data_IF_490953006358
#
_entry.id   IF_490953006358
#
_cell.length_a   1.000
_cell.length_b   1.000
_cell.length_c   1.000
_cell.angle_alpha   90.00
_cell.angle_beta   90.00
_cell.angle_gamma   90.00
#
_symmetry.space_group_name_H-M   'P 1'
#
loop_
_entity.id
_entity.type
_entity.pdbx_description
1 polymer ?
#
# COMPACT_ATOMS: atom_id res chain seq x y z
N UNK A 1 -40.53 -0.25 -26.05
CA UNK A 1 -40.15 -1.59 -24.95
C UNK A 1 -38.40 -1.71 -25.57
N UNK A 2 -37.69 -1.21 -25.22
CA UNK A 2 -36.18 -1.19 -25.23
C UNK A 2 -35.61 -2.47 -24.34
N UNK A 3 -35.33 -3.59 -24.73
CA UNK A 3 -35.08 -4.73 -23.48
C UNK A 3 -33.49 -3.68 -23.72
N UNK A 4 -32.95 -3.48 -22.20
CA UNK A 4 -31.14 -3.45 -22.01
C UNK A 4 -30.78 -4.78 -22.52
N UNK A 5 -29.82 -4.76 -23.34
CA UNK A 5 -29.04 -5.71 -23.76
C UNK A 5 -27.99 -5.75 -22.48
N UNK A 6 -27.84 -7.15 -22.13
CA UNK A 6 -26.76 -7.53 -21.06
C UNK A 6 -25.59 -7.66 -21.71
N UNK A 7 -24.83 -6.69 -21.86
CA UNK A 7 -23.46 -6.57 -22.68
C UNK A 7 -22.65 -7.85 -21.69
N UNK A 8 -22.27 -9.03 -22.21
CA UNK A 8 -21.61 -9.92 -21.51
C UNK A 8 -20.31 -9.90 -21.90
N UNK A 9 -19.68 -9.13 -21.03
CA UNK A 9 -18.19 -8.79 -20.83
C UNK A 9 -17.34 -10.01 -21.30
N UNK A 10 -17.04 -10.58 -22.35
CA UNK A 10 -16.45 -11.36 -23.20
C UNK A 10 -15.18 -11.52 -21.79
N UNK A 11 -15.12 -13.34 -21.73
CA UNK A 11 -14.03 -13.85 -20.76
C UNK A 11 -12.41 -13.72 -21.11
N UNK A 12 -12.17 -12.26 -20.40
CA UNK A 12 -10.56 -11.73 -20.72
C UNK A 12 -10.30 -10.00 -21.18
N UNK A 13 -11.39 -9.37 -20.93
CA UNK A 13 -11.61 -8.68 -20.75
C UNK A 13 -11.21 -7.58 -19.76
N UNK A 14 -10.40 -6.76 -19.92
CA UNK A 14 -9.23 -5.97 -18.25
C UNK A 14 -10.69 -5.19 -17.87
N UNK A 15 -11.18 -5.12 -16.61
CA UNK A 15 -11.55 -4.12 -15.85
C UNK A 15 -11.71 -2.49 -16.45
N UNK A 16 -12.43 -1.78 -15.93
CA UNK A 16 -12.14 -0.46 -16.47
C UNK A 16 -12.21 0.59 -15.36
N UNK A 17 -11.70 1.51 -15.15
CA UNK A 17 -11.20 2.13 -13.89
C UNK A 17 -10.44 0.80 -12.80
N UNK A 18 -9.57 0.50 -12.89
CA UNK A 18 -8.39 -0.19 -11.98
C UNK A 18 -8.05 0.08 -10.93
N UNK A 19 -8.03 1.38 -11.31
CA UNK A 19 -7.34 2.62 -10.23
C UNK A 19 -8.52 2.42 -9.08
N UNK A 20 -9.58 2.36 -8.99
CA UNK A 20 -10.35 2.02 -7.87
C UNK A 20 -10.05 0.87 -6.70
N UNK A 21 -9.14 0.30 -7.21
CA UNK A 21 -8.17 -0.80 -6.38
C UNK A 21 -7.19 -0.26 -5.58
N UNK A 22 -6.80 1.26 -5.92
CA UNK A 22 -6.01 2.30 -5.22
C UNK A 22 -6.79 2.50 -4.03
N UNK A 23 -6.16 2.34 -2.61
CA UNK A 23 -7.22 3.05 -1.07
C UNK A 23 -6.10 4.01 -0.94
N UNK A 24 -7.25 5.24 -0.60
CA UNK A 24 -6.66 6.17 -0.15
C UNK A 24 -6.01 6.56 1.22
N UNK A 25 -5.38 5.78 1.76
CA UNK A 25 -5.13 5.43 3.47
C UNK A 25 -4.09 5.15 3.49
N UNK A 26 -3.18 5.58 4.63
CA UNK A 26 -1.58 5.13 4.90
C UNK A 26 -2.07 4.35 6.00
N UNK A 27 -2.88 4.40 6.93
CA UNK A 27 -3.26 3.45 8.20
C UNK A 27 -3.24 1.71 7.87
N UNK A 28 -4.79 1.40 6.61
CA UNK A 28 -5.31 0.20 5.85
C UNK A 28 -3.82 -0.19 5.53
N UNK A 29 -2.97 0.72 4.62
CA UNK A 29 -1.91 -0.12 3.64
C UNK A 29 -0.70 -0.46 4.58
N UNK A 30 -0.35 0.47 5.77
CA UNK A 30 0.44 -0.34 6.67
C UNK A 30 -0.11 -1.42 7.09
N UNK A 31 -1.02 -1.79 7.21
CA UNK A 31 -2.12 -3.13 7.73
C UNK A 31 -1.96 -4.10 6.76
N UNK A 32 -1.21 -4.00 5.79
CA UNK A 32 -1.40 -4.82 4.38
C UNK A 32 -2.68 -5.11 3.75
N UNK A 33 -3.33 -3.99 4.13
CA UNK A 33 -4.93 -3.84 3.86
C UNK A 33 -5.89 -4.96 4.24
N UNK A 34 -5.34 -5.51 5.11
CA UNK A 34 -6.27 -6.23 6.05
C UNK A 34 -7.12 -5.47 7.14
N UNK A 35 -8.25 -4.47 6.57
CA UNK A 35 -8.98 -3.57 7.37
C UNK A 35 -10.55 -3.76 7.56
N UNK A 36 -10.83 -4.53 6.86
CA UNK A 36 -12.62 -4.46 6.63
C UNK A 36 -13.16 -4.43 7.65
N UNK A 37 -12.54 -4.99 8.89
CA UNK A 37 -13.02 -5.40 9.94
C UNK A 37 -12.70 -4.99 11.07
N UNK A 38 -11.86 -4.16 10.60
CA UNK A 38 -11.49 -2.62 11.68
C UNK A 38 -12.15 -1.22 11.26
N UNK A 39 -11.95 -0.76 10.15
CA UNK A 39 -13.03 -0.10 9.74
C UNK A 39 -13.50 1.21 10.61
N UNK A 40 -12.78 1.99 11.62
CA UNK A 40 -13.09 2.57 12.59
C UNK A 40 -12.61 3.89 12.70
N UNK A 41 -12.11 4.36 11.23
CA UNK A 41 -11.87 6.03 11.09
C UNK A 41 -12.19 5.94 9.16
N UNK A 42 -11.97 7.82 9.28
CA UNK A 42 -12.30 8.20 8.20
C UNK A 42 -11.97 7.18 6.85
N UNK A 43 -11.31 5.95 6.84
CA UNK A 43 -11.15 4.88 6.17
C UNK A 43 -11.75 4.10 5.98
N UNK A 44 -12.98 4.09 7.09
CA UNK A 44 -13.93 3.17 6.95
C UNK A 44 -14.80 3.41 5.43
N UNK A 45 -14.71 4.74 4.56
CA UNK A 45 -15.68 5.25 3.73
C UNK A 45 -14.94 4.15 2.86
N UNK A 46 -13.92 3.70 2.35
CA UNK A 46 -13.29 3.59 1.41
C UNK A 46 -12.88 1.63 1.50
N UNK A 47 -12.94 1.08 2.57
CA UNK A 47 -12.55 -0.60 2.94
C UNK A 47 -13.73 -1.09 3.51
N UNK A 48 -15.14 -0.54 4.07
CA UNK A 48 -16.29 -1.25 4.47
C UNK A 48 -16.99 0.06 5.00
N UNK A 49 -17.48 0.58 4.28
CA UNK A 49 -18.75 1.68 4.85
C UNK A 49 -19.82 1.45 6.36
N UNK A 50 -20.01 0.23 6.31
CA UNK A 50 -20.70 -0.31 7.92
C UNK A 50 -19.63 0.58 8.94
N UNK A 51 -18.35 0.54 8.92
CA UNK A 51 -17.85 1.23 9.88
C UNK A 51 -17.97 2.77 9.99
N UNK A 52 -18.72 3.55 9.64
CA UNK A 52 -19.32 4.97 9.47
C UNK A 52 -20.38 5.35 10.69
N UNK A 53 -20.94 4.30 10.92
CA UNK A 53 -21.72 3.84 12.18
C UNK A 53 -20.83 3.66 13.70
N UNK A 54 -19.75 3.09 13.72
CA UNK A 54 -19.12 3.35 14.74
C UNK A 54 -18.21 3.74 14.95
N UNK A 55 -17.93 5.47 13.86
CA UNK A 55 -16.32 6.32 14.44
C UNK A 55 -16.90 6.90 15.68
N UNK A 56 -15.67 7.15 16.22
CA UNK A 56 -16.00 7.34 17.42
C UNK A 56 -15.69 9.41 17.84
N UNK A 57 -15.32 9.74 16.53
CA UNK A 57 -15.51 11.30 16.48
C UNK A 57 -15.65 11.25 14.93
N UNK A 58 -15.53 13.17 14.80
CA UNK A 58 -15.61 13.80 13.52
C UNK A 58 -14.07 13.01 12.88
N UNK A 59 -14.18 13.15 11.65
CA UNK A 59 -12.83 13.23 11.27
C UNK A 59 -12.45 13.76 9.78
N UNK A 60 -11.82 14.99 9.45
CA UNK A 60 -11.08 15.65 8.62
C UNK A 60 -9.60 15.04 7.57
N UNK A 61 -9.43 14.26 6.69
CA UNK A 61 -8.25 13.45 6.20
C UNK A 61 -7.70 13.93 4.86
N UNK A 62 -6.63 13.78 4.65
CA UNK A 62 -6.13 14.39 3.29
C UNK A 62 -4.47 13.36 3.53
N UNK A 63 -4.83 12.55 2.04
CA UNK A 63 -3.59 11.92 1.62
C UNK A 63 -2.97 12.35 0.04
N UNK A 64 -1.74 11.67 0.62
CA UNK A 64 -0.71 11.60 -0.79
C UNK A 64 -0.14 10.12 -1.00
N UNK A 65 -0.17 9.89 -1.78
CA UNK A 65 0.58 8.98 -2.32
C UNK A 65 1.21 9.23 -4.03
N UNK A 66 2.52 8.60 -3.35
CA UNK A 66 3.50 8.52 -5.15
C UNK A 66 3.02 7.19 -5.53
N UNK A 67 3.31 7.19 -6.60
CA UNK A 67 2.53 6.17 -7.47
C UNK A 67 3.55 5.98 -8.82
N UNK A 68 3.42 5.10 -9.85
CA UNK A 68 4.33 4.92 -10.64
C UNK A 68 4.06 5.84 -11.28
N UNK A 69 5.94 5.47 -12.23
CA UNK A 69 5.87 6.37 -13.20
C UNK A 69 5.28 8.00 -13.16
N UNK A 70 6.03 8.60 -11.99
CA UNK A 70 5.71 9.90 -11.00
C UNK A 70 4.45 10.27 -11.43
N UNK A 71 3.22 9.15 -11.33
CA UNK A 71 2.33 9.75 -11.07
C UNK A 71 1.83 9.83 -9.37
N UNK A 72 0.68 10.50 -9.38
CA UNK A 72 0.42 11.10 -8.20
C UNK A 72 -0.90 11.17 -7.73
N UNK A 73 -1.57 10.42 -6.28
CA UNK A 73 -2.91 10.11 -5.73
C UNK A 73 -3.13 10.81 -4.81
N UNK A 74 -3.94 12.27 -4.69
CA UNK A 74 -4.48 13.38 -3.52
C UNK A 74 -5.72 12.71 -3.72
N UNK A 75 -6.15 12.77 -2.22
CA UNK A 75 -7.32 12.72 -1.42
C UNK A 75 -7.47 13.17 -0.54
N UNK A 76 -9.13 13.79 -0.77
CA UNK A 76 -9.16 13.88 1.44
C UNK A 76 -10.52 13.66 1.32
N UNK A 77 -10.87 13.14 2.69
CA UNK A 77 -11.98 12.55 3.37
C UNK A 77 -12.48 13.10 4.25
N UNK A 78 -14.10 13.36 4.40
CA UNK A 78 -14.40 13.98 5.72
C UNK A 78 -15.90 12.60 6.31
N UNK A 79 -15.42 12.20 7.55
CA UNK A 79 -16.39 10.76 8.29
C UNK A 79 -16.85 11.81 9.93
N UNK A 80 -18.19 11.79 9.92
CA UNK A 80 -18.88 11.82 10.81
C UNK A 80 -19.51 11.32 11.59
N UNK A 81 -19.59 11.03 13.09
CA UNK A 81 -21.08 10.54 13.50
C UNK A 81 -21.95 11.37 13.57
N UNK A 82 -23.48 11.19 13.09
CA UNK A 82 -24.02 12.39 13.09
C UNK A 82 -25.70 11.74 14.16
N UNK A 83 -25.41 9.87 14.87
CA UNK A 83 -26.12 9.37 16.01
C UNK A 83 -25.22 8.51 16.87
N UNK A 84 -25.68 8.35 17.38
CA UNK A 84 -25.45 7.24 18.51
C UNK A 84 -25.25 6.01 17.26
N UNK A 85 -25.87 5.27 16.62
CA UNK A 85 -25.91 4.17 15.84
C UNK A 85 -26.11 4.46 14.37
N UNK A 86 -25.25 5.98 13.93
CA UNK A 86 -25.00 6.32 12.63
C UNK A 86 -23.95 7.37 12.40
N UNK A 87 -23.42 6.94 11.04
CA UNK A 87 -22.16 8.31 10.53
C UNK A 87 -22.36 8.43 9.24
N UNK A 88 -21.79 9.46 8.17
CA UNK A 88 -21.65 9.80 7.44
C UNK A 88 -20.18 9.97 7.16
N UNK A 89 -19.87 9.80 5.82
CA UNK A 89 -18.50 10.21 5.06
C UNK A 89 -18.55 10.86 3.89
N UNK A 90 -17.90 11.81 3.31
CA UNK A 90 -17.25 11.94 1.91
C UNK A 90 -16.03 12.25 1.29
N UNK A 91 -15.88 12.03 0.41
CA UNK A 91 -14.58 12.01 0.16
C UNK A 91 -14.28 12.59 -1.49
N UNK A 92 -13.04 13.52 -1.53
CA UNK A 92 -12.73 13.86 -3.24
C UNK A 92 -11.22 12.34 -3.78
N UNK A 93 -10.95 12.21 -4.62
CA UNK A 93 -9.42 12.09 -4.65
C UNK A 93 -9.29 12.29 -6.27
N UNK A 94 -7.96 12.72 -6.71
CA UNK A 94 -7.62 13.26 -7.70
C UNK A 94 -6.10 12.26 -8.33
N UNK A 95 -5.90 11.41 -8.91
CA UNK A 95 -4.89 10.65 -9.72
C UNK A 95 -4.73 11.54 -11.07
N UNK A 96 -3.27 11.85 -11.16
CA UNK A 96 -2.75 12.31 -12.02
C UNK A 96 -1.64 11.54 -12.17
N UNK A 97 -1.67 11.20 -13.73
CA UNK A 97 -0.86 9.61 -14.07
C UNK A 97 0.04 10.72 -14.98
N UNK A 98 0.27 11.98 -14.62
CA UNK A 98 1.51 12.88 -15.59
C UNK A 98 1.09 13.00 -17.02
N UNK A 99 2.20 13.57 -18.11
CA UNK A 99 2.21 13.62 -19.14
C UNK A 99 2.93 11.95 -20.27
N UNK A 100 2.23 11.85 -21.15
CA UNK A 100 2.37 10.77 -22.07
C UNK A 100 2.89 11.66 -23.54
N UNK A 101 3.99 10.74 -24.29
CA UNK A 101 4.08 11.23 -25.35
C UNK A 101 3.12 10.35 -26.31
N UNK A 102 2.70 11.78 -27.48
CA UNK A 102 2.11 10.91 -28.25
C UNK A 102 2.74 10.38 -29.41
N UNK A 103 2.62 9.34 -29.64
CA UNK A 103 3.58 9.30 -31.16
C UNK A 103 3.09 8.40 -32.71
N UNK A 104 3.26 8.39 -33.24
CA UNK A 104 2.66 8.46 -34.64
C UNK A 104 2.86 6.56 -34.94
N UNK A 105 2.34 6.15 -35.78
CA UNK A 105 3.07 4.47 -36.04
C UNK A 105 4.53 4.43 -36.51
N UNK A 106 5.17 5.18 -37.08
CA UNK A 106 6.59 5.07 -36.92
C UNK A 106 7.65 5.32 -36.14
N UNK A 107 6.57 5.58 -34.58
CA UNK A 107 7.13 6.22 -33.31
C UNK A 107 7.88 7.43 -33.37
N UNK A 108 7.78 8.55 -34.22
CA UNK A 108 7.64 10.16 -33.86
C UNK A 108 6.58 10.38 -33.03
N UNK A 109 7.55 11.33 -32.22
CA UNK A 109 6.52 11.98 -31.11
C UNK A 109 6.40 13.10 -31.73
N UNK A 110 4.57 13.29 -31.94
CA UNK A 110 3.99 14.33 -32.30
C UNK A 110 3.28 15.04 -31.47
N UNK A 111 3.66 14.89 -30.28
CA UNK A 111 2.85 15.75 -28.94
C UNK A 111 2.85 14.75 -27.97
N UNK A 112 1.93 15.75 -27.17
CA UNK A 112 1.54 15.00 -25.70
C UNK A 112 0.25 15.23 -25.21
N UNK A 113 -0.07 13.90 -24.28
CA UNK A 113 -1.30 14.12 -23.64
C UNK A 113 -1.27 14.00 -22.13
N UNK A 114 -2.26 14.48 -21.76
CA UNK A 114 -2.53 14.11 -20.02
C UNK A 114 -3.26 12.88 -19.46
N UNK A 115 -3.22 12.07 -18.97
CA UNK A 115 -4.02 11.06 -18.14
C UNK A 115 -4.53 11.33 -16.65
N UNK A 116 -5.93 11.65 -16.21
CA UNK A 116 -5.83 11.89 -14.79
C UNK A 116 -7.42 11.76 -14.56
N UNK A 117 -7.96 11.36 -13.37
CA UNK A 117 -8.90 10.56 -12.76
C UNK A 117 -9.26 11.81 -11.49
N UNK A 118 -10.94 12.00 -11.46
CA UNK A 118 -11.40 12.70 -10.76
C UNK A 118 -12.31 11.66 -9.89
N UNK A 119 -12.42 11.34 -8.63
CA UNK A 119 -13.67 10.43 -8.12
C UNK A 119 -13.75 11.42 -7.01
N UNK A 120 -15.24 11.12 -6.57
CA UNK A 120 -16.36 11.89 -5.57
C UNK A 120 -17.22 10.64 -5.14
N UNK A 121 -17.11 10.84 -3.66
CA UNK A 121 -17.59 9.71 -3.19
C UNK A 121 -18.47 10.50 -1.78
N UNK A 122 -19.51 9.36 -1.35
CA UNK A 122 -20.43 10.27 -0.12
C UNK A 122 -20.78 8.15 0.22
N UNK A 123 -21.30 7.94 1.48
CA UNK A 123 -20.85 7.15 2.16
C UNK A 123 -21.81 7.51 3.60
N UNK A 124 -22.62 6.44 4.25
CA UNK A 124 -23.28 6.29 5.07
C UNK A 124 -23.57 4.69 6.07
N UNK A 125 -23.05 4.83 7.32
CA UNK A 125 -23.80 3.56 8.09
C UNK A 125 -24.27 3.67 8.96
N UNK A 126 -24.92 2.59 9.54
CA UNK A 126 -26.10 2.48 10.26
C UNK A 126 -26.23 1.54 11.26
N UNK A 127 -25.78 1.13 12.19
CA UNK A 127 -26.03 0.03 13.13
C UNK A 127 -27.54 -0.21 13.23
N UNK A 128 -27.64 -1.52 13.12
CA UNK A 128 -29.40 -1.65 12.73
C UNK A 128 -29.36 -2.51 14.24
N UNK A 129 -28.55 -2.93 15.20
CA UNK A 129 -28.70 -3.48 16.24
C UNK A 129 -27.74 -3.89 17.02
N UNK A 130 -27.08 -3.73 18.35
CA UNK A 130 -26.10 -3.90 18.73
C UNK A 130 -25.23 -5.05 18.61
N UNK A 131 -23.98 -4.06 18.17
CA UNK A 131 -22.83 -5.30 17.57
C UNK A 131 -23.45 -5.36 15.79
N UNK A 132 -24.14 -5.02 14.96
CA UNK A 132 -24.67 -5.42 14.05
C UNK A 132 -24.50 -4.01 12.85
N UNK A 133 -23.56 -3.26 11.81
CA UNK A 133 -23.90 -2.41 11.08
C UNK A 133 -23.77 -2.54 10.05
N UNK A 134 -24.82 -1.79 9.15
CA UNK A 134 -24.45 -1.88 7.55
C UNK A 134 -24.18 -0.30 7.10
N UNK A 135 -23.69 -0.58 5.72
CA UNK A 135 -23.13 0.52 5.18
C UNK A 135 -23.92 0.99 4.02
N UNK A 136 -23.85 1.84 2.96
CA UNK A 136 -23.27 2.24 1.71
C UNK A 136 -22.93 3.34 1.21
N UNK A 137 -22.09 3.02 0.39
CA UNK A 137 -21.31 3.97 -0.23
C UNK A 137 -21.41 4.34 -2.02
N UNK A 138 -21.60 5.24 -2.35
CA UNK A 138 -21.72 5.65 -3.96
C UNK A 138 -20.48 6.46 -4.47
N UNK A 139 -19.70 6.62 -5.28
CA UNK A 139 -18.96 6.66 -5.89
C UNK A 139 -19.03 7.25 -7.36
N UNK A 140 -18.91 8.71 -7.48
CA UNK A 140 -19.10 9.08 -9.24
C UNK A 140 -17.15 8.97 -9.57
N UNK A 141 -16.97 8.70 -10.39
CA UNK A 141 -15.79 8.86 -11.30
C UNK A 141 -15.76 9.65 -12.63
N UNK A 142 -14.83 10.05 -13.06
CA UNK A 142 -14.70 11.26 -14.41
C UNK A 142 -13.45 10.94 -14.67
N UNK A 143 -12.93 9.65 -15.34
CA UNK A 143 -11.18 9.69 -16.23
C UNK A 143 -11.68 10.67 -17.57
N UNK A 144 -10.67 10.75 -17.49
CA UNK A 144 -9.61 11.65 -18.67
C UNK A 144 -8.55 11.56 -19.07
N UNK A 145 -8.24 10.59 -20.63
CA UNK A 145 -7.53 10.46 -21.04
C UNK A 145 -7.58 11.59 -22.36
N UNK A 146 -6.27 12.07 -22.49
CA UNK A 146 -6.54 13.23 -23.90
C UNK A 146 -7.30 13.95 -23.96
N UNK A 147 -8.20 14.13 -25.02
CA UNK A 147 -9.64 14.47 -25.45
C UNK A 147 -10.79 13.49 -24.79
N UNK A 148 -10.39 12.44 -24.71
CA UNK A 148 -11.75 12.16 -24.10
C UNK A 148 -12.23 11.69 -22.72
N UNK A 149 -13.17 11.47 -21.99
CA UNK A 149 -13.87 11.81 -20.68
C UNK A 149 -14.91 10.49 -20.82
N UNK A 150 -14.35 9.82 -19.69
CA UNK A 150 -15.37 8.42 -19.59
C UNK A 150 -15.94 8.62 -18.14
N UNK A 151 -17.06 8.40 -17.28
CA UNK A 151 -17.89 8.63 -16.52
C UNK A 151 -18.27 7.36 -16.45
N UNK A 152 -18.47 7.11 -14.78
CA UNK A 152 -18.72 5.80 -14.14
C UNK A 152 -19.73 6.18 -12.58
N UNK A 153 -20.32 5.19 -12.31
CA UNK A 153 -20.93 5.40 -10.97
C UNK A 153 -20.68 4.17 -10.32
N UNK A 154 -20.53 3.81 -8.98
CA UNK A 154 -19.91 2.47 -8.22
C UNK A 154 -20.62 2.61 -7.10
N UNK A 155 -21.02 1.62 -6.49
CA UNK A 155 -21.62 1.30 -5.29
C UNK A 155 -20.82 0.54 -4.68
N UNK A 156 -20.68 0.82 -3.25
CA UNK A 156 -20.29 -0.47 -2.11
C UNK A 156 -20.82 -0.45 -0.84
N UNK A 157 -21.11 -2.07 -0.62
CA UNK A 157 -21.88 -2.41 -0.05
C UNK A 157 -21.18 -3.31 1.40
N UNK A 158 -21.58 -2.56 2.75
CA UNK A 158 -20.91 -2.91 3.75
C UNK A 158 -21.32 -3.33 5.14
N UNK A 159 -21.02 -4.91 5.81
CA UNK A 159 -21.86 -5.51 6.95
C UNK A 159 -20.21 -5.46 8.19
N UNK A 160 -20.76 -5.22 8.91
CA UNK A 160 -19.87 -5.01 9.94
C UNK A 160 -20.20 -5.63 11.31
N UNK A 161 -19.43 -6.42 12.10
CA UNK A 161 -20.37 -7.20 13.17
C UNK A 161 -19.43 -7.46 14.92
N UNK A 162 -19.67 -7.37 15.82
CA UNK A 162 -19.21 -7.45 17.43
C UNK A 162 -19.70 -8.88 17.47
N UNK A 163 -19.27 -10.08 17.38
CA UNK A 163 -19.53 -11.00 17.89
C UNK A 163 -19.40 -11.60 19.05
N UNK A 164 -18.54 -11.09 19.32
CA UNK A 164 -17.32 -11.22 20.60
C UNK A 164 -16.87 -9.83 20.94
N UNK A 165 -16.51 -9.28 22.16
CA UNK A 165 -16.25 -8.19 22.88
C UNK A 165 -14.54 -7.66 22.19
N UNK A 166 -14.33 -8.76 21.82
CA UNK A 166 -13.04 -8.25 21.10
C UNK A 166 -12.54 -8.83 19.94
N UNK A 167 -13.59 -9.47 19.58
CA UNK A 167 -13.33 -9.60 17.77
C UNK A 167 -14.33 -8.83 17.08
N UNK A 168 -14.15 -8.49 16.28
CA UNK A 168 -14.98 -7.97 14.87
C UNK A 168 -14.91 -8.87 13.65
N UNK A 169 -16.14 -9.01 12.59
CA UNK A 169 -15.99 -9.13 11.81
C UNK A 169 -16.99 -8.53 10.48
N UNK A 170 -16.10 -8.44 9.38
CA UNK A 170 -16.38 -7.60 8.10
C UNK A 170 -16.78 -8.41 7.24
N UNK A 171 -17.89 -8.05 6.67
CA UNK A 171 -17.83 -8.06 4.63
C UNK A 171 -18.34 -6.54 4.17
N UNK A 172 -17.62 -6.62 2.82
CA UNK A 172 -17.40 -5.74 2.04
C UNK A 172 -17.57 -6.20 0.65
N UNK A 173 -18.57 -5.47 -0.64
CA UNK A 173 -18.70 -5.73 -1.42
C UNK A 173 -18.77 -4.64 -2.20
N UNK A 174 -17.22 -4.20 -2.84
CA UNK A 174 -16.82 -2.45 -3.23
C UNK A 174 -16.96 -3.01 -4.98
N UNK A 175 -16.96 -1.82 -5.65
CA UNK A 175 -16.94 -1.67 -7.13
C UNK A 175 -18.41 -2.18 -7.68
N UNK A 176 -19.81 -2.09 -7.12
CA UNK A 176 -20.90 -2.64 -7.61
C UNK A 176 -21.13 -1.41 -8.74
N UNK A 177 -21.51 -1.46 -9.96
CA UNK A 177 -21.61 -0.31 -10.67
C UNK A 177 -21.61 -0.20 -12.16
N UNK A 178 -21.41 0.53 -13.38
CA UNK A 178 -22.01 0.83 -14.46
C UNK A 178 -20.95 1.91 -14.80
N UNK A 179 -20.33 1.63 -15.96
CA UNK A 179 -19.96 2.87 -16.75
C UNK A 179 -20.40 3.12 -17.94
N UNK A 180 -19.97 4.60 -18.47
CA UNK A 180 -20.34 4.48 -19.87
C UNK A 180 -19.34 3.93 -20.96
N UNK A 181 -19.86 3.36 -22.13
CA UNK A 181 -19.50 2.66 -22.94
C UNK A 181 -19.03 0.92 -22.50
N UNK A 182 -19.83 0.66 -22.10
CA UNK A 182 -19.86 -0.52 -21.28
C UNK A 182 -18.36 -0.91 -20.81
N UNK A 183 -18.41 -2.42 -20.25
CA UNK A 183 -17.03 -2.69 -19.25
C UNK A 183 -17.45 -3.16 -18.20
N UNK A 184 -17.00 -3.96 -17.14
CA UNK A 184 -17.32 -4.55 -15.89
C UNK A 184 -15.96 -3.82 -15.26
N UNK A 185 -16.82 -3.20 -14.12
CA UNK A 185 -15.94 -2.40 -12.93
C UNK A 185 -14.99 -3.69 -12.27
N UNK A 186 -13.76 -3.32 -11.61
CA UNK A 186 -12.96 -4.12 -10.89
C UNK A 186 -13.65 -4.23 -9.47
N UNK A 187 -15.09 -5.21 -9.31
CA UNK A 187 -15.98 -5.64 -8.37
C UNK A 187 -14.97 -6.94 -7.13
N UNK A 188 -15.14 -6.04 -6.23
CA UNK A 188 -13.97 -6.83 -5.24
C UNK A 188 -15.49 -7.35 -4.44
N UNK A 189 -14.68 -8.77 -3.23
CA UNK A 189 -15.60 -8.86 -2.03
C UNK A 189 -14.69 -9.21 -1.11
N UNK A 190 -14.66 -8.64 -0.01
CA UNK A 190 -14.25 -8.83 0.98
C UNK A 190 -14.24 -9.65 2.59
N UNK A 191 -13.61 -10.10 2.89
CA UNK A 191 -14.18 -11.04 3.97
C UNK A 191 -12.89 -10.77 5.28
N UNK A 192 -14.00 -10.51 6.29
CA UNK A 192 -12.40 -9.97 7.08
C UNK A 192 -12.75 -10.49 9.04
N UNK A 193 -11.75 -11.06 9.41
CA UNK A 193 -11.45 -10.72 11.16
C UNK A 193 -10.56 -10.30 11.76
N UNK A 194 -11.12 -9.63 12.72
CA UNK A 194 -9.98 -8.73 13.54
C UNK A 194 -10.44 -9.18 15.11
N UNK A 195 -9.18 -8.93 15.85
CA UNK A 195 -8.95 -9.48 16.89
C UNK A 195 -8.04 -8.41 17.64
N UNK A 196 -8.83 -7.92 18.90
CA UNK A 196 -8.09 -6.69 19.77
C UNK A 196 -7.44 -7.27 21.41
N UNK A 197 -6.53 -6.97 21.72
CA UNK A 197 -6.08 -7.64 23.13
C UNK A 197 -6.86 -6.81 24.02
N UNK A 198 -7.22 -5.60 24.30
CA UNK A 198 -7.47 -4.82 24.65
C UNK A 198 -8.60 -4.39 24.78
N UNK A 199 -9.86 -4.17 26.03
CA UNK A 199 -11.06 -3.03 25.10
C UNK A 199 -10.78 -1.55 24.79
N UNK A 200 -11.44 -1.27 24.57
CA UNK A 200 -11.36 0.17 23.58
C UNK A 200 -10.86 1.25 24.29
N UNK A 201 -11.05 1.58 25.72
CA UNK A 201 -10.70 2.29 26.51
C UNK A 201 -9.22 2.12 26.75
N UNK A 202 -8.28 1.05 26.91
CA UNK A 202 -7.30 1.02 26.90
C UNK A 202 -6.40 2.13 26.30
N UNK A 203 -5.37 2.64 27.25
CA UNK A 203 -4.34 3.65 26.01
C UNK A 203 -3.19 2.59 25.33
N UNK A 204 -3.13 1.14 25.37
CA UNK A 204 -2.27 0.52 24.48
C UNK A 204 -3.33 -0.32 23.88
N UNK A 205 -3.07 -1.03 22.64
CA UNK A 205 -3.50 -1.86 22.08
C UNK A 205 -3.06 -2.58 21.20
N UNK A 206 -3.28 -3.51 20.71
CA UNK A 206 -2.51 -4.26 19.70
C UNK A 206 -4.49 -4.83 18.79
N UNK A 207 -4.06 -4.88 17.47
CA UNK A 207 -4.99 -5.14 16.52
C UNK A 207 -4.23 -6.41 15.55
N UNK A 208 -4.65 -7.63 15.31
CA UNK A 208 -4.81 -8.06 14.41
C UNK A 208 -6.01 -8.28 13.61
N UNK A 209 -5.35 -8.81 12.18
CA UNK A 209 -6.62 -8.74 11.02
C UNK A 209 -6.05 -9.83 10.44
N UNK A 210 -7.24 -10.75 9.64
CA UNK A 210 -6.88 -11.39 8.65
C UNK A 210 -8.13 -11.49 7.60
N UNK A 211 -8.05 -10.96 6.38
CA UNK A 211 -9.12 -10.56 5.19
C UNK A 211 -8.66 -11.59 4.10
N UNK A 212 -9.59 -11.88 2.91
CA UNK A 212 -9.54 -12.47 2.53
C UNK A 212 -10.58 -12.10 1.19
N UNK A 213 -9.70 -11.35 -0.07
CA UNK A 213 -10.30 -10.46 -1.22
C UNK A 213 -10.48 -11.80 -2.44
N UNK A 214 -11.76 -11.59 -2.60
CA UNK A 214 -12.16 -12.29 -3.74
C UNK A 214 -12.23 -11.56 -5.14
N UNK A 215 -11.53 -11.40 -6.21
CA UNK A 215 -11.66 -10.69 -6.89
C UNK A 215 -12.05 -11.67 -8.68
N UNK A 216 -13.42 -11.62 -8.91
CA UNK A 216 -13.73 -12.29 -10.03
C UNK A 216 -12.85 -11.90 -11.44
N UNK A 217 -12.06 -12.91 -11.82
CA UNK A 217 -11.38 -12.61 -13.19
C UNK A 217 -9.87 -12.02 -12.55
N UNK A 218 -9.36 -12.25 -11.40
CA UNK A 218 -8.20 -11.56 -11.18
C UNK A 218 -7.48 -12.43 -10.04
N UNK A 219 -6.90 -12.20 -9.13
CA UNK A 219 -5.65 -13.04 -8.31
C UNK A 219 -6.82 -12.84 -6.95
N UNK A 220 -7.06 -13.85 -6.49
CA UNK A 220 -7.61 -13.81 -4.79
C UNK A 220 -6.65 -13.63 -3.95
N UNK A 221 -6.66 -12.54 -3.25
CA UNK A 221 -5.75 -12.07 -1.91
C UNK A 221 -6.08 -12.68 -1.10
N UNK A 222 -5.05 -12.89 0.32
CA UNK A 222 -5.27 -12.98 1.73
C UNK A 222 -4.29 -11.96 2.20
N UNK A 223 -5.02 -10.69 3.13
CA UNK A 223 -4.10 -10.03 3.37
C UNK A 223 -4.21 -10.65 5.00
N UNK A 224 -2.87 -10.25 6.02
CA UNK A 224 -2.58 -10.43 7.01
C UNK A 224 -2.45 -9.06 7.46
N UNK A 225 -2.68 -8.27 9.00
CA UNK A 225 -2.47 -6.91 9.10
C UNK A 225 -2.29 -7.05 11.27
N UNK A 226 -1.49 -6.27 11.68
CA UNK A 226 -1.04 -6.17 12.75
C UNK A 226 -1.08 -4.28 12.95
N UNK A 227 -1.26 -3.94 13.84
CA UNK A 227 -1.50 -2.35 14.68
C UNK A 227 -1.07 -2.38 15.95
N UNK A 228 0.09 -2.01 16.22
CA UNK A 228 0.12 -1.75 18.18
C UNK A 228 -0.07 -0.10 18.12
N UNK A 229 -1.00 0.25 19.45
CA UNK A 229 -0.75 1.38 19.61
C UNK A 229 -0.74 1.62 21.11
N UNK A 230 0.37 2.49 20.96
CA UNK A 230 0.83 3.22 22.39
C UNK A 230 0.77 3.89 22.55
N UNK A 231 -0.04 4.50 23.95
CA UNK A 231 -0.72 5.61 24.59
C UNK A 231 -1.52 6.68 24.23
N UNK A 232 -2.37 5.76 22.77
CA UNK A 232 -2.94 6.64 21.75
C UNK A 232 -2.30 7.53 21.05
N UNK A 233 -0.81 7.54 21.02
CA UNK A 233 0.45 8.30 20.57
C UNK A 233 1.06 7.79 19.87
N UNK A 234 1.76 6.72 19.51
CA UNK A 234 2.71 6.21 18.69
C UNK A 234 1.59 4.70 18.38
N UNK A 235 1.57 4.39 16.90
CA UNK A 235 1.01 3.88 16.17
C UNK A 235 2.18 2.88 15.05
N UNK A 236 2.48 1.44 15.16
CA UNK A 236 2.87 0.79 14.54
C UNK A 236 2.54 -0.32 13.75
N UNK A 237 2.70 -0.21 12.73
CA UNK A 237 2.11 -1.48 11.85
C UNK A 237 2.75 -1.95 11.01
N UNK A 238 2.19 -3.35 10.93
CA UNK A 238 2.87 -4.22 9.74
C UNK A 238 1.80 -5.52 8.70
N UNK A 239 1.71 -5.52 7.88
CA UNK A 239 0.70 -6.08 7.11
C UNK A 239 1.84 -6.95 5.74
N UNK A 240 1.15 -8.33 5.83
CA UNK A 240 1.59 -9.23 4.62
C UNK A 240 0.50 -9.13 3.95
N UNK A 241 0.47 -9.11 2.39
CA UNK A 241 -0.57 -9.29 1.47
C UNK A 241 -0.21 -10.08 0.38
N UNK A 242 0.40 -11.81 0.13
CA UNK A 242 0.74 -12.08 -1.02
C UNK A 242 -0.32 -11.98 -2.06
N UNK A 243 0.16 -12.06 -3.57
CA UNK A 243 -0.76 -12.42 -4.49
C UNK A 243 -0.67 -13.96 -4.27
N UNK A 244 -2.03 -14.75 -4.13
CA UNK A 244 -1.70 -16.35 -4.04
C UNK A 244 -2.20 -16.88 -5.73
N UNK A 245 -1.89 -15.82 -6.72
CA UNK A 245 -1.88 -16.48 -8.16
C UNK A 245 -0.72 -16.55 -9.07
N UNK A 246 -0.07 -16.56 -8.04
CA UNK A 246 1.53 -16.15 -8.34
C UNK A 246 2.34 -17.49 -8.15
N UNK A 247 2.54 -18.68 -8.70
CA UNK A 247 3.53 -19.93 -8.11
C UNK A 247 4.68 -19.76 -7.95
N UNK A 248 5.00 -18.23 -8.20
CA UNK A 248 6.72 -18.08 -7.54
C UNK A 248 6.20 -17.02 -6.44
N UNK A 249 5.85 -17.35 -5.14
CA UNK A 249 5.76 -16.89 -3.88
C UNK A 249 7.31 -16.53 -3.60
N UNK A 250 7.28 -14.82 -3.92
CA UNK A 250 8.76 -14.10 -3.16
C UNK A 250 7.93 -13.65 -1.82
N UNK A 251 8.84 -14.35 -0.87
CA UNK A 251 8.34 -13.50 0.33
C UNK A 251 8.30 -12.27 0.76
N UNK A 252 8.75 -11.93 0.56
CA UNK A 252 8.90 -10.40 0.62
C UNK A 252 8.15 -9.34 -0.15
N UNK A 253 7.19 -10.12 -1.33
CA UNK A 253 5.88 -9.41 -2.13
C UNK A 253 4.90 -8.93 -1.26
N UNK A 254 4.19 -8.09 -0.97
CA UNK A 254 3.08 -7.72 -0.48
C UNK A 254 3.59 -7.72 1.13
N UNK A 255 4.14 -7.31 1.28
CA UNK A 255 4.83 -6.64 3.05
C UNK A 255 4.62 -4.96 2.43
N UNK A 256 3.59 -4.75 3.93
CA UNK A 256 3.52 -3.43 4.13
C UNK A 256 4.59 -2.75 5.56
N UNK A 257 4.52 -1.67 6.05
CA UNK A 257 4.86 -1.17 7.30
C UNK A 257 4.32 0.37 7.21
N UNK A 258 3.87 0.28 8.51
CA UNK A 258 3.55 1.80 8.86
C UNK A 258 3.59 2.06 10.28
N UNK A 259 3.83 3.62 10.21
CA UNK A 259 4.16 4.46 11.56
C UNK A 259 2.84 5.46 11.68
N UNK A 260 2.43 5.97 12.57
CA UNK A 260 1.46 6.52 12.68
C UNK A 260 2.21 7.12 14.43
N UNK A 261 1.55 8.77 14.44
CA UNK A 261 1.69 9.76 15.49
C UNK A 261 0.35 10.43 15.64
N UNK A 262 0.05 10.53 16.68
CA UNK A 262 -1.19 11.50 17.05
C UNK A 262 -0.98 12.74 18.34
N UNK A 263 -0.84 13.72 17.81
CA UNK A 263 -0.68 14.68 19.29
C UNK A 263 -1.97 15.88 19.01
N UNK A 264 -2.65 15.57 19.90
CA UNK A 264 -4.22 16.64 20.00
C UNK A 264 -5.16 15.70 19.27
N UNK A 265 -5.33 16.77 18.35
CA UNK A 265 -6.50 16.48 17.28
C UNK A 265 -5.36 15.90 15.92
N UNK A 266 -4.42 16.56 16.05
CA UNK A 266 -3.70 15.93 14.80
C UNK A 266 -3.26 14.53 14.63
N UNK A 267 -3.06 13.95 13.79
CA UNK A 267 -2.49 12.20 13.45
C UNK A 267 -1.69 12.54 11.83
N UNK A 268 -0.36 12.09 12.72
CA UNK A 268 0.16 11.75 10.66
C UNK A 268 0.71 10.01 10.82
N UNK A 269 -0.08 10.10 9.45
CA UNK A 269 0.21 8.28 9.59
C UNK A 269 1.32 8.39 8.16
N UNK A 270 2.36 7.46 7.88
CA UNK A 270 2.97 6.81 7.11
C UNK A 270 3.19 5.68 6.70
N UNK A 271 3.07 5.17 5.40
CA UNK A 271 3.03 3.66 5.19
C UNK A 271 3.63 3.55 3.74
N UNK A 272 4.54 2.53 4.18
CA UNK A 272 5.65 2.20 2.56
C UNK A 272 5.31 0.02 2.19
N UNK A 273 4.77 0.18 1.70
CA UNK A 273 4.40 -1.23 0.62
C UNK A 273 5.29 -1.14 -0.71
N UNK A 274 5.82 -2.53 -0.09
CA UNK A 274 6.25 -3.19 -1.52
C UNK A 274 5.56 -3.70 -2.45
N UNK A 275 5.58 -3.54 -4.02
CA UNK A 275 4.76 -3.87 -4.61
C UNK A 275 5.48 -4.21 -6.16
N UNK A 276 6.54 -5.56 -5.87
CA UNK A 276 7.45 -6.53 -6.39
C UNK A 276 8.04 -5.61 -7.09
N UNK A 277 8.00 -6.19 -8.91
CA UNK A 277 8.68 -5.63 -10.26
C UNK A 277 8.42 -4.13 -10.37
N UNK A 278 7.16 -3.52 -9.81
CA UNK A 278 6.92 -2.09 -10.04
C UNK A 278 7.56 -1.32 -8.91
N UNK A 279 8.27 -2.09 -8.07
CA UNK A 279 9.34 -0.81 -7.16
C UNK A 279 8.12 -0.73 -5.41
N UNK A 280 8.50 0.46 -4.87
CA UNK A 280 8.11 0.61 -3.90
C UNK A 280 7.12 2.23 -3.51
N UNK A 281 6.14 2.55 -2.56
CA UNK A 281 5.09 2.79 -3.04
C UNK A 281 5.32 3.83 -1.40
N UNK A 282 4.79 4.89 -1.62
CA UNK A 282 5.11 5.65 -0.25
C UNK A 282 3.98 6.68 0.28
N UNK A 283 2.99 6.37 1.15
CA UNK A 283 1.72 6.98 1.52
C UNK A 283 1.73 7.93 2.56
N UNK A 284 1.33 9.21 2.73
CA UNK A 284 1.15 9.51 3.60
C UNK A 284 -0.20 10.32 3.87
N UNK A 285 -1.12 10.08 5.27
CA UNK A 285 -1.41 10.56 5.35
C UNK A 285 -2.25 11.53 6.82
N UNK A 286 -2.57 12.98 6.41
CA UNK A 286 -2.80 13.96 7.45
C UNK A 286 -4.42 13.68 8.20
N UNK A 287 -4.83 13.48 9.27
CA UNK A 287 -5.68 13.58 9.66
C UNK A 287 -6.25 14.80 10.52
N UNK A 288 -7.24 15.68 10.80
CA UNK A 288 -7.58 15.94 11.94
C UNK A 288 -8.75 15.45 12.93
N UNK A 289 -8.85 15.15 13.77
CA UNK A 289 -9.99 14.43 14.56
C UNK A 289 -10.36 16.15 15.74
N UNK A 290 -11.61 15.90 15.05
CA UNK A 290 -12.36 16.95 15.76
C UNK A 290 -13.06 16.49 16.77
N UNK A 291 -13.02 17.51 17.68
CA UNK A 291 -13.37 17.44 19.18
C UNK A 291 -14.69 17.20 19.39
N UNK A 292 -14.84 15.81 20.64
CA UNK A 292 -15.42 15.02 20.84
C UNK A 292 -16.78 16.25 21.25
N UNK A 293 -18.20 15.53 20.59
CA UNK A 293 -19.50 16.16 20.43
C UNK A 293 -20.56 15.86 22.08
N UNK A 294 -20.16 15.98 22.94
CA UNK A 294 -20.97 15.98 23.87
C UNK A 294 -22.63 15.73 23.50
N UNK A 295 -22.82 16.15 22.96
CA UNK A 295 -24.11 16.39 22.43
C UNK A 295 -24.77 15.19 21.56
N UNK A 296 -23.65 14.30 21.14
CA UNK A 296 -24.39 12.91 20.61
C UNK A 296 -23.90 12.00 21.54
N UNK A 297 -24.66 11.45 22.73
CA UNK A 297 -24.15 10.04 23.19
C UNK A 297 -23.53 8.76 22.34
N UNK A 298 -22.40 9.28 21.96
CA UNK A 298 -21.67 8.61 21.21
C UNK A 298 -21.65 6.99 21.27
N UNK A 299 -21.49 5.72 20.74
CA UNK A 299 -21.78 4.83 20.98
C UNK A 299 -20.97 4.35 22.51
N UNK A 300 -21.24 3.08 23.28
CA UNK A 300 -20.49 2.59 24.03
C UNK A 300 -18.98 2.18 23.39
N UNK A 301 -17.67 2.25 23.56
CA UNK A 301 -16.87 2.29 22.73
C UNK A 301 -16.22 3.27 22.39
N UNK A 302 -16.71 4.49 21.62
CA UNK A 302 -16.25 5.59 21.90
C UNK A 302 -14.91 6.32 22.99
N UNK A 303 -13.86 6.41 22.60
CA UNK A 303 -12.29 6.23 23.24
C UNK A 303 -12.89 8.23 24.34
N UNK A 304 -13.94 7.85 25.11
CA UNK A 304 -13.82 9.22 25.75
C UNK A 304 -12.70 9.43 26.29
N UNK A 305 -11.60 10.07 26.31
CA UNK A 305 -11.04 10.66 27.18
C UNK A 305 -11.51 11.16 28.82
N UNK A 306 -10.77 10.45 29.74
CA UNK A 306 -11.17 10.40 31.08
C UNK A 306 -10.84 11.73 31.25
N UNK A 307 -11.27 12.76 31.18
CA UNK A 307 -11.61 14.24 31.56
C UNK A 307 -10.44 14.35 32.80
N UNK A 308 -9.14 14.68 32.61
CA UNK A 308 -8.30 14.96 33.69
C UNK A 308 -8.88 15.71 34.28
N UNK A 309 -9.34 15.73 35.94
CA UNK A 309 -9.61 16.17 36.92
C UNK A 309 -9.18 17.58 36.78
N UNK A 310 -10.03 18.51 36.47
CA UNK A 310 -9.08 20.09 36.30
C UNK A 310 -9.05 19.99 38.13
N UNK A 311 -7.70 20.53 38.03
CA UNK A 311 -7.01 21.00 39.33
C UNK A 311 -8.53 21.55 40.09
N UNK A 312 -9.46 21.39 41.17
CA UNK A 312 -10.41 22.42 41.62
C UNK A 312 -9.39 23.75 42.06
N UNK A 313 -9.96 24.81 42.58
CA UNK A 313 -9.27 26.23 42.75
C UNK A 313 -8.57 25.72 44.38
N UNK A 314 -7.36 26.02 43.98
CA UNK A 314 -6.05 25.89 45.16
C UNK A 314 -7.18 27.06 46.44
N UNK A 315 -7.72 26.20 47.42
CA UNK A 315 -8.49 27.47 48.78
C UNK A 315 -6.75 27.62 49.46
N UNK A 316 -6.99 28.32 49.79
CA UNK A 316 -5.83 29.00 50.86
C UNK A 316 -5.71 28.30 52.24
N UNK A 317 -5.23 28.00 52.41
CA UNK A 317 -5.11 27.68 54.17
C UNK A 317 -5.46 26.36 54.64
N UNK A 318 -4.90 25.11 54.27
CA UNK A 318 -4.83 24.04 54.86
C UNK A 318 -3.01 23.61 55.22
N UNK A 319 -2.65 23.52 56.48
CA UNK A 319 -0.95 23.29 56.62
C UNK A 319 -0.91 21.59 56.44
N UNK A 320 0.07 21.72 55.66
CA UNK A 320 1.16 20.75 54.61
C UNK A 320 1.54 19.67 56.26
N UNK A 321 1.14 18.22 56.04
CA UNK A 321 1.17 17.43 57.11
C UNK A 321 2.02 16.67 57.03
N UNK A 322 3.06 16.93 57.81
CA UNK A 322 4.82 15.91 57.92
C UNK A 322 5.03 14.36 57.41
N UNK A 323 5.63 14.80 56.66
CA UNK A 323 6.38 13.46 56.46
C UNK A 323 6.70 12.54 57.67
N UNK A 324 6.21 11.39 56.93
CA UNK A 324 7.08 10.08 57.55
C UNK A 324 7.73 9.30 57.20
N UNK A 325 9.08 9.62 58.31
CA UNK A 325 10.39 8.71 57.69
C UNK A 325 10.22 7.22 57.00
N UNK A 326 11.51 6.98 55.90
CA UNK A 326 11.31 5.72 55.58
C UNK A 326 12.57 5.22 56.34
N UNK A 327 12.77 4.23 57.02
CA UNK A 327 13.99 3.67 57.69
C UNK A 327 14.89 2.73 56.78
N UNK A 328 16.28 3.48 56.76
CA UNK A 328 17.46 2.86 56.08
C UNK A 328 17.42 0.79 56.24
N UNK A 329 17.36 0.35 54.71
CA UNK A 329 17.66 -0.89 55.18
C UNK A 329 19.41 -0.65 54.35
N UNK A 330 20.39 -1.21 55.00
CA UNK A 330 21.63 -1.14 54.11
C UNK A 330 22.23 -2.35 53.40
N UNK A 331 22.48 -2.59 52.13
CA UNK A 331 23.28 -3.18 51.28
C UNK A 331 24.46 -3.07 51.01
N UNK A 332 25.66 -3.91 51.11
CA UNK A 332 26.82 -3.56 50.50
C UNK A 332 27.31 -3.92 49.11
N UNK A 333 28.07 -2.59 48.48
CA UNK A 333 28.37 -2.96 47.18
C UNK A 333 28.92 -4.02 46.85
N UNK A 334 29.12 -4.95 46.40
CA UNK A 334 29.64 -6.32 45.09
C UNK A 334 30.47 -5.26 44.19
N UNK A 335 31.81 -5.38 44.08
CA UNK A 335 32.81 -5.40 43.35
C UNK A 335 32.85 -6.22 41.86
N UNK A 336 33.03 -6.02 40.73
CA UNK A 336 32.38 -6.62 39.43
C UNK A 336 33.54 -6.01 38.56
N UNK A 337 34.81 -6.48 38.66
CA UNK A 337 35.75 -5.97 37.37
C UNK A 337 35.42 -6.43 36.00
N UNK A 338 35.25 -5.44 34.91
CA UNK A 338 35.38 -6.00 33.57
C UNK A 338 36.31 -6.19 33.02
N UNK A 339 36.90 -7.63 32.33
CA UNK A 339 37.68 -7.36 31.56
C UNK A 339 38.14 -7.07 30.14
N UNK A 340 39.11 -6.53 29.85
CA UNK A 340 39.50 -5.89 28.52
C UNK A 340 39.56 -6.63 27.46
N UNK A 341 38.83 -5.71 26.18
CA UNK A 341 38.56 -6.38 24.54
C UNK A 341 39.81 -6.50 24.02
N UNK A 342 40.04 -7.56 23.73
CA UNK A 342 40.61 -8.25 22.23
C UNK A 342 40.26 -8.30 21.26
N UNK A 343 40.65 -7.12 20.62
CA UNK A 343 40.73 -7.46 19.07
C UNK A 343 41.39 -8.13 18.22
N UNK A 344 41.10 -9.69 17.33
CA UNK A 344 41.75 -10.29 16.73
C UNK A 344 41.58 -9.95 14.87
N UNK A 345 42.59 -9.49 14.78
CA UNK A 345 42.70 -9.51 13.18
C UNK A 345 41.43 -10.28 12.48
N UNK A 346 41.23 -10.30 11.32
CA UNK A 346 40.26 -11.51 10.35
C UNK A 346 41.10 -11.65 9.30
N UNK A 347 42.08 -12.86 9.50
CA UNK A 347 42.77 -13.06 8.14
C UNK A 347 41.92 -13.78 7.00
N UNK A 348 42.10 -12.71 6.01
CA UNK A 348 41.45 -13.57 4.63
C UNK A 348 42.64 -14.30 4.10
N UNK A 349 41.63 -15.52 3.87
CA UNK A 349 42.09 -17.02 2.88
C UNK A 349 41.58 -16.82 1.79
N UNK A 350 42.20 -17.09 0.66
CA UNK A 350 40.73 -16.80 -0.55
C UNK A 350 40.10 -18.56 -0.53
N UNK A 351 39.18 -18.87 -0.69
CA UNK A 351 38.80 -20.19 -1.22
C UNK A 351 38.72 -20.46 -2.48
N UNK A 352 39.46 -21.82 -2.79
CA UNK A 352 39.66 -22.33 -3.86
C UNK A 352 38.40 -22.78 -4.40
N UNK A 353 37.44 -22.71 -5.24
CA UNK A 353 36.65 -23.38 -5.99
C UNK A 353 36.79 -24.22 -6.90
N UNK A 354 36.26 -25.60 -6.64
CA UNK A 354 36.16 -26.83 -6.82
C UNK A 354 35.81 -26.66 -8.82
N UNK A 355 36.65 -27.60 -9.71
CA UNK A 355 36.68 -27.49 -10.73
C UNK A 355 35.40 -28.34 -11.25
N UNK A 356 34.47 -27.52 -11.97
CA UNK A 356 33.69 -28.44 -12.83
C UNK A 356 34.09 -29.24 -14.23
N UNK A 357 33.92 -30.62 -14.91
CA UNK A 357 34.69 -30.76 -16.03
C UNK A 357 34.51 -30.64 -17.06
N UNK A 358 33.73 -29.82 -16.95
CA UNK A 358 33.96 -28.56 -18.45
C UNK A 358 34.56 -27.74 -18.39
N UNK A 359 35.63 -27.42 -18.68
CA UNK A 359 36.45 -25.88 -18.75
C UNK A 359 35.97 -24.55 -18.87
N UNK A 360 34.76 -24.15 -18.36
CA UNK A 360 34.34 -23.09 -18.54
C UNK A 360 34.10 -22.17 -16.98
N UNK A 361 35.29 -21.38 -17.12
CA UNK A 361 34.77 -20.63 -15.71
C UNK A 361 34.13 -19.86 -15.65
N UNK A 362 32.94 -20.13 -14.47
CA UNK A 362 31.88 -19.39 -14.31
C UNK A 362 32.37 -18.62 -13.31
N UNK A 363 33.11 -17.26 -13.89
CA UNK A 363 33.02 -16.23 -12.48
C UNK A 363 31.70 -15.65 -12.20
N UNK A 364 31.14 -16.44 -10.87
CA UNK A 364 30.03 -15.64 -10.32
C UNK A 364 30.45 -14.49 -9.17
N UNK A 365 30.09 -13.32 -9.93
CA UNK A 365 30.62 -11.94 -9.19
C UNK A 365 29.35 -12.08 -8.09
N UNK A 366 29.41 -11.46 -6.95
CA UNK A 366 28.98 -10.84 -5.95
C UNK A 366 28.28 -9.56 -6.54
N UNK A 367 26.82 -9.11 -6.17
CA UNK A 367 26.22 -7.72 -6.04
C UNK A 367 27.43 -6.89 -5.90
N UNK A 368 27.96 -7.37 -4.57
CA UNK A 368 28.74 -5.92 -3.90
C UNK A 368 29.91 -5.82 -4.52
N UNK A 369 30.47 -5.86 -5.81
CA UNK A 369 31.24 -5.68 -6.46
C UNK A 369 31.14 -4.67 -7.69
N UNK A 370 29.57 -4.14 -7.70
CA UNK A 370 29.45 -3.42 -8.22
C UNK A 370 30.08 -1.57 -8.20
N UNK A 371 29.69 -1.77 -6.48
CA UNK A 371 29.87 -0.29 -6.55
C UNK A 371 31.04 0.36 -5.84
N UNK A 372 32.12 -0.45 -5.71
CA UNK A 372 33.87 -0.29 -6.43
C UNK A 372 34.21 -0.12 -7.81
N UNK A 373 32.99 -0.09 -9.10
CA UNK A 373 33.26 0.26 -10.11
C UNK A 373 32.98 1.36 -10.70
N UNK A 374 33.86 2.37 -11.46
CA UNK A 374 33.51 3.60 -11.99
C UNK A 374 32.43 3.55 -12.92
N UNK A 375 31.72 4.20 -13.64
CA UNK A 375 30.92 4.86 -14.80
C UNK A 375 31.11 3.86 -16.03
N UNK A 376 32.63 4.10 -16.53
CA UNK A 376 33.22 3.21 -17.55
C UNK A 376 33.27 1.64 -17.42
N UNK A 377 33.89 1.40 -16.33
CA UNK A 377 34.16 0.14 -15.94
C UNK A 377 32.51 -1.15 -15.82
N UNK A 378 31.57 0.01 -15.27
CA UNK A 378 30.16 -0.94 -15.47
C UNK A 378 29.88 -0.79 -16.87
N UNK A 379 29.99 0.22 -17.77
CA UNK A 379 29.50 -0.02 -18.91
C UNK A 379 30.30 -1.30 -19.52
N UNK A 380 31.42 -1.57 -19.67
CA UNK A 380 32.42 -2.57 -19.75
C UNK A 380 32.04 -4.15 -19.59
N UNK A 381 31.40 -4.07 -17.91
CA UNK A 381 31.15 -5.06 -17.75
C UNK A 381 29.61 -5.58 -18.28
N UNK A 382 28.54 -4.71 -18.60
CA UNK A 382 27.27 -4.90 -19.10
C UNK A 382 27.19 -5.35 -20.30
N UNK A 383 28.85 -5.12 -20.98
CA UNK A 383 28.87 -5.63 -22.59
C UNK A 383 29.50 -7.25 -22.50
N UNK A 384 29.83 -7.42 -21.10
CA UNK A 384 30.00 -8.87 -21.03
C UNK A 384 29.02 -9.67 -20.86
N UNK A 385 28.28 -9.42 -19.63
CA UNK A 385 27.16 -9.54 -19.33
C UNK A 385 26.35 -10.31 -20.55
N UNK A 386 25.71 -9.28 -21.27
CA UNK A 386 25.28 -9.25 -22.17
C UNK A 386 25.60 -10.70 -23.15
N UNK A 387 27.10 -10.65 -23.45
CA UNK A 387 27.63 -11.85 -24.49
C UNK A 387 27.33 -12.78 -23.77
N UNK A 388 27.19 -12.85 -22.33
CA UNK A 388 26.71 -14.42 -21.55
C UNK A 388 25.47 -14.43 -21.58
N UNK A 389 24.45 -13.88 -22.28
CA UNK A 389 23.16 -13.77 -22.28
C UNK A 389 22.37 -13.53 -20.65
N UNK A 390 23.42 -12.52 -19.73
CA UNK A 390 22.96 -12.83 -18.09
C UNK A 390 22.32 -11.51 -18.53
N UNK A 391 20.78 -11.06 -18.95
CA UNK A 391 20.62 -9.64 -19.43
C UNK A 391 20.01 -8.96 -17.81
N UNK A 392 19.35 -9.13 -17.37
CA UNK A 392 19.31 -8.81 -15.45
C UNK A 392 20.52 -8.40 -14.94
N UNK A 393 21.60 -9.23 -15.06
CA UNK A 393 22.49 -8.51 -14.51
C UNK A 393 23.20 -7.52 -14.82
N UNK A 394 23.27 -7.56 -16.31
CA UNK A 394 23.54 -6.60 -16.94
C UNK A 394 22.54 -5.03 -17.25
N UNK A 395 21.67 -5.44 -17.03
CA UNK A 395 20.73 -4.17 -16.85
C UNK A 395 21.13 -3.36 -15.31
N UNK A 396 21.21 -4.46 -14.49
CA UNK A 396 21.69 -3.89 -12.65
C UNK A 396 22.65 -2.58 -13.45
N UNK A 397 23.80 -3.29 -13.82
CA UNK A 397 25.29 -3.06 -14.12
C UNK A 397 25.24 -1.36 -14.93
N UNK A 398 23.70 -1.80 -15.52
CA UNK A 398 24.39 -0.68 -16.80
C UNK A 398 23.52 0.72 -16.20
N UNK A 399 22.46 0.39 -15.10
CA UNK A 399 21.87 1.37 -14.67
C UNK A 399 22.76 2.16 -13.06
N UNK A 400 23.73 1.10 -12.66
CA UNK A 400 24.72 1.83 -11.90
C UNK A 400 25.75 2.41 -12.64
N UNK A 401 26.16 2.21 -13.99
CA UNK A 401 26.77 2.94 -14.87
C UNK A 401 26.28 4.70 -14.79
N UNK A 402 25.01 4.47 -15.43
CA UNK A 402 24.31 5.83 -15.75
C UNK A 402 24.13 6.66 -14.04
N UNK A 403 23.96 6.06 -12.85
CA UNK A 403 23.46 6.16 -11.97
C UNK A 403 25.07 7.26 -11.35
N UNK A 404 26.25 6.96 -11.50
CA UNK A 404 27.48 7.39 -11.17
C UNK A 404 28.38 8.21 -11.99
N UNK A 405 27.58 8.51 -13.73
CA UNK A 405 27.80 9.04 -14.66
C UNK A 405 26.47 9.60 -15.62
N UNK A 406 25.47 10.81 -15.02
CA UNK A 406 24.33 10.97 -16.19
C UNK A 406 25.01 11.29 -17.60
N UNK A 407 25.81 11.91 -17.49
CA UNK A 407 26.34 12.36 -18.46
C UNK A 407 26.89 11.62 -20.01
N UNK A 408 27.08 10.24 -18.94
CA UNK A 408 28.03 8.87 -19.99
C UNK A 408 27.01 8.65 -21.28
N UNK A 409 27.01 9.04 -22.23
CA UNK A 409 26.34 8.90 -23.28
C UNK A 409 26.04 7.53 -23.62
N UNK A 410 27.27 6.90 -23.50
CA UNK A 410 27.93 5.55 -23.87
C UNK A 410 26.64 4.33 -23.13
N UNK A 411 26.68 5.21 -21.58
CA UNK A 411 25.42 3.95 -20.78
C UNK A 411 24.28 4.29 -21.36
N UNK A 412 23.89 5.44 -21.46
CA UNK A 412 22.69 5.74 -21.80
C UNK A 412 22.10 4.74 -23.20
N UNK A 413 23.26 4.50 -24.22
CA UNK A 413 23.01 3.94 -25.58
C UNK A 413 22.79 2.74 -25.24
N UNK A 414 23.92 2.06 -24.40
CA UNK A 414 23.49 0.49 -24.16
C UNK A 414 22.80 0.15 -23.39
N UNK A 415 22.30 1.35 -22.26
CA UNK A 415 21.03 0.81 -21.74
C UNK A 415 19.44 0.73 -22.58
N UNK A 416 19.67 1.65 -23.41
CA UNK A 416 18.50 1.38 -24.75
C UNK A 416 18.94 0.55 -25.30
N UNK A 417 19.81 -0.06 -25.70
CA UNK A 417 20.12 -1.34 -26.69
C UNK A 417 19.41 -2.37 -25.91
N UNK A 418 20.31 -2.75 -24.98
CA UNK A 418 19.67 -3.70 -23.78
C UNK A 418 18.47 -4.06 -23.20
N UNK A 419 17.42 -3.05 -23.56
CA UNK A 419 16.03 -2.48 -23.32
C UNK A 419 15.31 -3.59 -24.14
N UNK A 420 15.96 -2.74 -25.77
CA UNK A 420 15.28 -3.62 -26.71
C UNK A 420 15.62 -5.56 -26.64
N UNK A 421 16.68 -5.58 -26.29
CA UNK A 421 16.82 -7.22 -26.83
C UNK A 421 15.83 -7.66 -25.47
N UNK A 422 16.11 -7.35 -24.60
CA UNK A 422 15.35 -8.27 -23.64
C UNK A 422 13.83 -7.85 -23.64
N UNK A 423 13.65 -6.74 -24.27
CA UNK A 423 12.18 -7.06 -24.90
C UNK A 423 11.67 -7.87 -26.32
N UNK A 424 12.56 -8.02 -27.04
CA UNK A 424 13.02 -8.82 -28.25
C UNK A 424 12.52 -10.40 -27.69
N UNK A 425 13.55 -10.93 -26.57
CA UNK A 425 13.60 -12.13 -25.68
C UNK A 425 12.38 -12.49 -25.19
N UNK A 426 11.26 -11.71 -24.78
CA UNK A 426 10.46 -11.70 -24.18
C UNK A 426 9.53 -11.98 -25.26
N UNK A 427 9.48 -11.79 -26.49
CA UNK A 427 8.64 -11.81 -27.43
C UNK A 427 8.66 -13.06 -27.97
N UNK A 428 10.18 -13.65 -28.48
CA UNK A 428 10.67 -14.85 -28.81
C UNK A 428 9.77 -16.40 -27.47
N UNK A 429 9.76 -15.40 -26.17
CA UNK A 429 9.18 -16.61 -25.27
C UNK A 429 7.65 -16.64 -25.69
N UNK A 430 7.39 -15.71 -26.34
CA UNK A 430 5.55 -15.52 -26.30
C UNK A 430 5.68 -16.39 -27.38
N UNK A 431 6.35 -16.49 -28.21
CA UNK A 431 6.35 -17.11 -29.91
C UNK A 431 6.52 -18.33 -29.57
N UNK A 432 6.99 -18.77 -28.20
CA UNK A 432 7.06 -20.52 -28.10
C UNK A 432 6.01 -20.98 -27.30
N UNK A 433 5.24 -20.39 -26.51
CA UNK A 433 3.98 -20.35 -25.91
C UNK A 433 2.88 -20.06 -27.01
N UNK A 434 2.65 -19.37 -27.90
CA UNK A 434 1.74 -19.62 -28.99
C UNK A 434 2.45 -19.50 -30.46
N UNK A 435 2.88 -20.84 -30.94
CA UNK A 435 3.73 -21.04 -32.41
C UNK A 435 2.56 -20.39 -33.82
N UNK A 436 1.24 -20.49 -33.37
CA UNK A 436 0.81 -20.24 -34.41
C UNK A 436 0.28 -18.45 -34.93
N UNK A 437 1.42 -17.82 -33.75
CA UNK A 437 0.99 -15.95 -33.95
C UNK A 437 1.82 -15.97 -34.84
N UNK A 438 0.97 -16.19 -36.09
CA UNK A 438 1.94 -15.70 -37.46
C UNK A 438 2.29 -13.78 -37.32
N UNK A 439 1.25 -13.22 -37.18
CA UNK A 439 1.50 -11.99 -36.80
C UNK A 439 2.87 -11.29 -35.72
N UNK A 440 2.72 -12.38 -34.83
CA UNK A 440 4.11 -11.74 -33.82
C UNK A 440 5.62 -12.51 -34.09
N UNK A 441 5.40 -13.68 -35.35
CA UNK A 441 6.63 -14.13 -35.95
C UNK A 441 6.89 -13.17 -37.53
N UNK A 442 5.88 -12.69 -37.95
CA UNK A 442 6.22 -11.94 -38.87
C UNK A 442 7.13 -10.28 -38.38
N UNK A 443 6.51 -9.72 -37.00
CA UNK A 443 7.49 -8.65 -36.83
C UNK A 443 8.36 -8.87 -36.23
N UNK A 444 8.70 -10.48 -35.10
CA UNK A 444 10.18 -10.69 -35.48
C UNK A 444 11.29 -10.35 -35.90
N UNK A 445 11.05 -11.60 -36.97
CA UNK A 445 11.40 -11.14 -38.42
C UNK A 445 12.31 -9.97 -38.93
N UNK A 446 11.31 -9.26 -38.80
CA UNK A 446 11.38 -7.24 -39.35
C UNK A 446 12.17 -6.75 -38.38
N UNK A 447 12.44 -7.20 -37.30
CA UNK A 447 13.00 -6.60 -36.00
C UNK A 447 14.29 -7.45 -36.44
N UNK A 448 14.57 -8.46 -36.35
CA UNK A 448 16.21 -9.39 -36.43
C UNK A 448 16.29 -8.71 -37.38
N UNK A 449 15.79 -8.22 -38.72
CA UNK A 449 16.83 -7.92 -39.97
C UNK A 449 17.14 -6.10 -40.10
N UNK A 450 16.92 -6.17 -38.91
CA UNK A 450 17.50 -4.92 -38.10
C UNK A 450 18.94 -4.22 -37.65
#
# INVERSE_FOLDING_TARGET
MVRPSHAQTAPGSQPVFPELLLVPSARPVGMGESFTAVADDASALFYNPAGLAWLPRAEVSAMHLNYLLDATDEAAAFASPISRTGGFGMNVGFLNFGQFDRRDSLGVQTGSYNARDLTVGLGAGLELTNGIAVGFRSTWISQTIDQSTRHGLWWDLGLLTKPFKRVRAGLALKNLGVSEGGGAPPFESRWAVAWRTQEEDSPNNVWLSGEFHAVPHGSNQVALGAEIEHQRLLYFRAGYEPDLSNNQLKWYKGISLGLGVRVRQFQADYAFSLADDLGEFHRFTLSYLLPDRPDLDLPRGSIRPKATPTPGPIQPGQPIGKKQGLTNGGGKPGDGSLPPGGTRPVSLTPDTGGKNPDNTVVIKFKVEDIELLNASECLDRTRKLEQQGQYKEALKTILAAVEKDPKLEAAWLELGQLQVRMGLSAFEEALKLDPQNETLRQWLEKQKGR
#
